data_IF_597274228142
#
_entry.id   IF_597274228142
#
_cell.length_a   1.000
_cell.length_b   1.000
_cell.length_c   1.000
_cell.angle_alpha   90.00
_cell.angle_beta   90.00
_cell.angle_gamma   90.00
#
_symmetry.space_group_name_H-M   'P 1'
#
loop_
_entity.id
_entity.type
_entity.pdbx_description
1 polymer ?
#
# COMPACT_ATOMS: atom_id res chain seq x y z
N UNK A 1 19.51 35.44 36.52
CA UNK A 1 18.14 34.74 36.76
C UNK A 1 16.99 35.35 35.65
N UNK A 2 16.64 36.57 35.31
CA UNK A 2 16.10 36.84 34.12
C UNK A 2 16.38 36.36 32.30
N UNK A 3 17.64 36.60 32.30
CA UNK A 3 18.21 36.19 31.06
C UNK A 3 17.61 34.70 30.84
N UNK A 4 17.63 33.90 31.74
CA UNK A 4 17.60 32.53 31.14
C UNK A 4 15.88 32.27 31.46
N UNK A 5 15.36 32.92 32.39
CA UNK A 5 13.75 32.99 31.86
C UNK A 5 13.74 33.36 30.18
N UNK A 6 14.23 34.70 29.88
CA UNK A 6 13.49 35.14 27.99
C UNK A 6 14.01 34.04 27.25
N UNK A 7 15.27 33.43 27.68
CA UNK A 7 15.70 32.33 26.79
C UNK A 7 14.66 31.14 26.28
N UNK A 8 14.48 30.92 27.63
CA UNK A 8 13.18 29.95 27.66
C UNK A 8 11.99 29.92 27.19
N UNK A 9 11.01 31.16 27.40
CA UNK A 9 10.08 32.32 26.70
C UNK A 9 10.05 32.07 25.23
N UNK A 10 11.72 32.53 24.75
CA UNK A 10 11.28 32.56 23.30
C UNK A 10 11.71 31.13 22.75
N UNK A 11 12.71 29.88 23.22
CA UNK A 11 12.76 29.04 23.27
C UNK A 11 10.93 28.00 23.03
N UNK A 12 10.36 27.97 23.55
CA UNK A 12 8.70 27.55 24.23
C UNK A 12 7.96 28.42 22.37
N UNK A 13 7.98 29.26 22.70
CA UNK A 13 7.45 30.59 21.74
C UNK A 13 7.63 30.10 20.04
N UNK A 14 9.29 29.43 19.85
CA UNK A 14 9.69 29.28 18.64
C UNK A 14 9.24 27.50 18.70
N UNK A 15 9.22 26.67 19.68
CA UNK A 15 8.77 25.42 19.40
C UNK A 15 7.23 25.26 18.83
N UNK A 16 6.43 26.27 19.66
CA UNK A 16 5.32 26.10 19.22
C UNK A 16 4.72 26.73 17.81
N UNK A 17 5.54 28.11 17.49
CA UNK A 17 5.39 28.08 15.99
C UNK A 17 5.75 27.08 14.88
N UNK A 18 6.65 26.53 15.43
CA UNK A 18 7.04 25.34 14.58
C UNK A 18 6.04 23.91 14.11
N UNK A 19 5.87 23.87 15.61
CA UNK A 19 4.42 22.68 15.11
C UNK A 19 3.42 23.36 14.93
N UNK A 20 2.68 24.69 15.39
CA UNK A 20 1.56 25.05 14.32
C UNK A 20 1.84 25.19 12.95
N UNK A 21 3.04 25.19 12.73
CA UNK A 21 2.98 25.25 10.67
C UNK A 21 2.87 24.02 10.58
N UNK A 22 3.88 22.75 10.94
CA UNK A 22 3.38 21.62 10.67
C UNK A 22 1.99 20.96 10.73
N UNK A 23 1.17 21.39 11.57
CA UNK A 23 0.17 20.80 12.12
C UNK A 23 -0.80 21.47 10.82
N UNK A 24 -0.54 22.64 10.46
CA UNK A 24 -1.38 23.03 9.37
C UNK A 24 -1.40 23.02 7.99
N UNK A 25 0.19 22.54 7.61
CA UNK A 25 0.56 21.75 6.86
C UNK A 25 -0.33 20.50 6.33
N UNK A 26 0.13 19.67 7.77
CA UNK A 26 -0.53 18.86 7.52
C UNK A 26 -2.03 18.71 6.63
N UNK A 27 -3.22 19.35 8.02
CA UNK A 27 -4.53 19.28 7.37
C UNK A 27 -4.47 20.46 5.78
N UNK A 28 -3.59 20.79 5.60
CA UNK A 28 -3.82 21.31 4.11
C UNK A 28 -3.87 20.02 3.18
N UNK A 29 -3.02 19.05 3.21
CA UNK A 29 -2.86 17.93 2.48
C UNK A 29 -3.91 17.10 2.86
N UNK A 30 -4.42 16.66 3.85
CA UNK A 30 -5.70 15.98 4.29
C UNK A 30 -6.68 16.43 3.32
N UNK A 31 -6.66 17.85 3.56
CA UNK A 31 -7.88 18.40 2.72
C UNK A 31 -7.93 18.29 0.88
N UNK A 32 -6.59 18.26 0.57
CA UNK A 32 -6.23 18.05 -0.88
C UNK A 32 -6.45 17.16 -0.79
N UNK A 33 -6.15 15.53 -0.26
CA UNK A 33 -6.99 14.23 -0.22
C UNK A 33 -7.68 13.60 -0.46
N UNK A 34 -8.48 14.25 0.52
CA UNK A 34 -10.11 14.37 1.05
C UNK A 34 -10.76 15.16 -0.63
N UNK A 35 -11.03 16.12 -1.31
CA UNK A 35 -11.26 16.69 -2.35
C UNK A 35 -10.74 16.07 -3.29
N UNK A 36 -9.86 15.17 -3.50
CA UNK A 36 -9.49 14.39 -4.66
C UNK A 36 -10.38 12.75 -4.52
N UNK A 37 -10.93 12.71 -3.41
CA UNK A 37 -12.41 11.61 -3.42
C UNK A 37 -13.55 12.02 -4.01
N UNK A 38 -13.99 13.28 -4.04
CA UNK A 38 -14.83 13.97 -4.41
C UNK A 38 -15.05 14.82 -6.08
N UNK A 39 -13.73 14.01 -6.34
CA UNK A 39 -14.23 14.71 -8.30
C UNK A 39 -15.10 14.71 -8.87
N UNK A 40 -15.23 14.35 -10.30
CA UNK A 40 -16.15 14.08 -11.00
C UNK A 40 -16.39 12.43 -11.44
N UNK A 41 -17.35 11.51 -11.06
CA UNK A 41 -17.74 10.43 -11.36
C UNK A 41 -16.85 9.84 -10.24
N UNK A 42 -16.68 10.45 -8.63
CA UNK A 42 -16.12 9.56 -7.53
C UNK A 42 -17.10 10.37 -6.88
N UNK A 43 -17.42 9.09 -5.28
CA UNK A 43 -18.31 9.10 -4.52
C UNK A 43 -17.59 9.25 -3.54
N UNK A 44 -17.27 10.22 -2.29
CA UNK A 44 -16.68 9.92 -1.21
C UNK A 44 -16.90 8.93 -0.02
N UNK A 45 -18.40 8.83 -0.63
CA UNK A 45 -19.24 7.61 0.10
C UNK A 45 -18.50 5.60 0.27
N UNK A 46 -18.30 6.09 -1.24
CA UNK A 46 -18.04 4.61 -2.36
C UNK A 46 -16.23 4.44 -2.07
N UNK A 47 -15.65 5.64 -1.60
CA UNK A 47 -14.78 5.12 -1.65
C UNK A 47 -13.91 5.30 -0.17
N UNK A 48 -12.59 4.51 -0.56
CA UNK A 48 -11.62 4.11 0.60
C UNK A 48 -9.99 4.36 0.29
N UNK A 49 -9.24 5.21 1.22
CA UNK A 49 -8.41 5.47 0.82
C UNK A 49 -7.12 5.47 2.11
N UNK A 50 -6.27 5.14 1.96
CA UNK A 50 -5.37 5.10 3.01
C UNK A 50 -3.45 5.71 2.55
N UNK A 51 -2.93 6.38 3.09
CA UNK A 51 -1.59 6.60 3.17
C UNK A 51 -1.14 6.23 4.40
N UNK A 52 0.36 5.55 4.33
CA UNK A 52 1.17 4.77 5.45
C UNK A 52 2.63 5.70 5.26
N UNK A 53 2.89 6.08 6.56
CA UNK A 53 4.58 6.20 6.43
C UNK A 53 5.45 4.38 6.42
N UNK A 54 6.16 4.51 5.13
CA UNK A 54 6.85 2.95 5.32
C UNK A 54 7.95 2.89 6.32
N UNK A 55 8.27 3.94 6.77
CA UNK A 55 9.43 3.52 8.14
C UNK A 55 8.70 3.14 9.39
N UNK A 56 7.62 4.07 9.77
CA UNK A 56 7.21 3.93 10.89
C UNK A 56 5.76 2.84 10.88
N UNK A 57 5.43 3.11 9.95
CA UNK A 57 3.98 2.05 9.98
C UNK A 57 2.58 3.06 10.15
N UNK A 58 3.10 3.80 10.68
CA UNK A 58 2.08 5.37 11.07
C UNK A 58 1.26 5.52 9.78
N UNK A 59 -0.23 5.65 9.82
CA UNK A 59 -0.98 6.27 8.90
C UNK A 59 -0.98 7.96 8.64
N UNK A 60 -0.45 8.36 7.44
CA UNK A 60 -0.39 9.80 7.50
C UNK A 60 -1.80 10.44 7.17
N UNK A 61 -2.64 9.30 6.56
CA UNK A 61 -4.08 9.39 5.79
C UNK A 61 -5.00 8.87 5.89
N UNK A 62 -6.03 8.46 6.59
CA UNK A 62 -7.13 7.71 5.94
C UNK A 62 -8.50 7.92 5.64
N UNK A 63 -10.07 7.20 4.97
CA UNK A 63 -10.58 7.62 4.81
C UNK A 63 -11.45 6.12 5.05
N UNK A 64 -12.36 5.94 5.44
CA UNK A 64 -13.04 4.63 5.50
C UNK A 64 -12.21 3.41 5.40
N UNK A 65 -11.11 3.03 6.04
CA UNK A 65 -10.15 2.36 6.40
C UNK A 65 -10.72 0.93 6.31
N UNK A 66 -11.59 0.76 7.24
CA UNK A 66 -12.30 -0.61 7.56
C UNK A 66 -13.36 -0.94 6.58
N UNK A 67 -13.93 -0.26 5.89
CA UNK A 67 -15.05 -0.84 5.12
C UNK A 67 -14.36 -1.09 4.14
N UNK A 68 -15.26 -2.73 3.90
CA UNK A 68 -14.94 -3.70 2.71
C UNK A 68 -15.29 -3.15 1.30
N UNK A 69 -14.29 -3.13 0.69
CA UNK A 69 -14.73 -3.14 -1.08
C UNK A 69 -14.21 -4.07 -2.09
N UNK A 70 -14.82 -4.08 -3.42
CA UNK A 70 -14.36 -5.49 -3.97
C UNK A 70 -13.40 -4.33 -4.62
N UNK A 71 -12.32 -5.77 -4.49
CA UNK A 71 -10.67 -4.79 -4.53
C UNK A 71 -10.56 -4.96 -6.20
N UNK A 72 -11.21 -5.66 -7.58
CA UNK A 72 -10.95 -6.00 -8.59
C UNK A 72 -9.45 -6.29 -8.71
N UNK A 73 -8.74 -5.63 -9.61
CA UNK A 73 -7.00 -6.19 -9.82
C UNK A 73 -6.57 -5.93 -8.44
N UNK A 74 -6.81 -4.90 -7.75
CA UNK A 74 -6.04 -5.33 -6.03
C UNK A 74 -5.84 -6.28 -5.66
N UNK A 75 -7.13 -6.99 -5.97
CA UNK A 75 -7.08 -8.85 -5.02
C UNK A 75 -5.48 -9.31 -5.01
N UNK A 76 -4.47 -9.09 -6.41
CA UNK A 76 -3.29 -9.72 -7.06
C UNK A 76 -2.28 -9.20 -5.92
N UNK A 77 -2.44 -8.01 -5.24
CA UNK A 77 -1.60 -7.79 -4.10
C UNK A 77 -1.61 -9.20 -3.06
N UNK A 78 -2.77 -9.42 -3.11
CA UNK A 78 -2.54 -10.52 -1.55
C UNK A 78 -2.18 -12.17 -2.07
N UNK A 79 -2.45 -12.68 -3.28
CA UNK A 79 -2.84 -13.80 -4.43
C UNK A 79 -0.89 -13.33 -4.17
N UNK A 80 -0.52 -12.69 -4.69
CA UNK A 80 1.16 -12.57 -5.03
C UNK A 80 2.11 -12.32 -3.62
N UNK A 81 1.24 -11.77 -2.59
CA UNK A 81 2.12 -12.03 -1.45
C UNK A 81 1.94 -13.83 -1.04
N UNK A 82 0.64 -14.24 -1.42
CA UNK A 82 0.60 -15.31 -0.78
C UNK A 82 1.88 -16.45 -1.30
N UNK A 83 1.41 -16.53 -2.94
CA UNK A 83 2.55 -17.17 -3.97
C UNK A 83 3.59 -16.51 -3.47
N UNK A 84 4.20 -16.00 -3.62
CA UNK A 84 5.80 -15.40 -2.65
C UNK A 84 6.26 -16.28 -1.49
N UNK A 85 5.34 -16.45 -0.91
CA UNK A 85 5.38 -16.38 0.67
C UNK A 85 5.40 -18.49 0.70
N UNK A 86 4.62 -18.87 -0.32
CA UNK A 86 4.61 -20.35 -0.13
C UNK A 86 5.45 -21.05 -1.22
N UNK A 87 5.13 -20.33 -2.30
CA UNK A 87 6.36 -20.84 -3.30
C UNK A 87 7.53 -20.10 -3.50
N UNK A 88 8.08 -19.37 -3.10
CA UNK A 88 9.77 -18.49 -3.51
C UNK A 88 9.30 -17.96 -4.52
N UNK A 89 10.04 -16.72 -4.98
CA UNK A 89 10.67 -16.34 -5.60
C UNK A 89 11.24 -16.62 -7.22
N UNK A 90 11.99 -18.17 -6.65
CA UNK A 90 12.46 -18.86 -7.92
C UNK A 90 11.68 -20.35 -7.78
N UNK A 91 10.20 -20.02 -7.90
CA UNK A 91 9.34 -20.76 -8.04
C UNK A 91 9.31 -21.14 -9.64
N UNK A 92 9.04 -22.63 -10.06
CA UNK A 92 9.23 -22.66 -11.85
C UNK A 92 7.47 -23.66 -11.47
N UNK A 93 7.01 -23.17 -12.54
CA UNK A 93 5.78 -24.16 -13.12
C UNK A 93 6.67 -25.29 -13.95
N UNK A 94 5.97 -26.60 -13.77
CA UNK A 94 6.86 -27.89 -14.68
C UNK A 94 5.42 -27.95 -15.56
N UNK A 95 5.97 -28.43 -16.74
CA UNK A 95 5.36 -28.93 -17.78
C UNK A 95 5.76 -29.74 -18.54
N UNK A 96 4.88 -31.10 -18.45
CA UNK A 96 5.41 -32.64 -18.89
C UNK A 96 5.01 -32.75 -20.06
N UNK A 97 5.52 -33.75 -20.95
CA UNK A 97 4.28 -34.31 -21.83
C UNK A 97 4.41 -35.93 -21.52
N UNK A 98 3.50 -36.72 -21.59
CA UNK A 98 3.54 -37.88 -20.98
C UNK A 98 2.34 -38.90 -21.87
N UNK A 99 3.15 -39.71 -22.32
CA UNK A 99 2.72 -40.54 -22.81
C UNK A 99 2.34 -42.19 -22.68
N UNK A 100 1.76 -43.15 -23.16
CA UNK A 100 1.49 -44.38 -22.73
C UNK A 100 1.70 -45.11 -24.17
N UNK A 101 2.85 -45.84 -24.42
CA UNK A 101 3.69 -45.92 -25.81
C UNK A 101 4.95 -46.55 -25.53
N UNK A 102 5.11 -46.92 -26.76
CA UNK A 102 6.57 -47.25 -26.76
C UNK A 102 7.18 -46.44 -28.38
N UNK A 103 8.32 -45.65 -28.10
CA UNK A 103 9.18 -44.93 -29.28
C UNK A 103 9.57 -46.65 -30.32
N UNK A 104 9.28 -46.59 -31.29
CA UNK A 104 9.27 -47.46 -32.15
C UNK A 104 10.39 -46.87 -33.68
N UNK A 105 11.48 -46.43 -33.54
CA UNK A 105 12.82 -45.45 -34.45
C UNK A 105 12.29 -43.92 -34.16
N UNK A 106 11.83 -43.36 -35.07
CA UNK A 106 11.24 -41.73 -35.22
C UNK A 106 9.89 -41.61 -34.78
N UNK A 107 9.16 -42.94 -34.48
CA UNK A 107 7.70 -42.53 -34.50
C UNK A 107 7.46 -43.17 -32.76
N UNK A 108 6.18 -42.17 -32.14
CA UNK A 108 5.59 -43.29 -30.91
C UNK A 108 4.73 -43.72 -31.35
N UNK A 109 4.40 -44.93 -31.04
CA UNK A 109 3.13 -46.10 -31.02
C UNK A 109 2.59 -46.00 -29.77
N UNK A 110 1.06 -45.66 -29.53
CA UNK A 110 0.49 -45.30 -28.27
C UNK A 110 -0.02 -43.49 -28.66
N UNK A 111 -0.47 -43.20 -27.19
CA UNK A 111 -1.32 -41.94 -27.21
C UNK A 111 0.26 -41.15 -26.44
N UNK A 112 -0.24 -39.62 -26.40
CA UNK A 112 1.33 -38.71 -25.92
C UNK A 112 0.01 -37.74 -25.47
#
# INVERSE_FOLDING_TARGET
>A
MLRRASALVLALTLAWAIAAGAATAASDVERALVQSLAGPGLSLERSGAIAVDLQTGEPLFSHRPDVPFIPASNEKLAVTFAALALLGPEFRFRTDVIGVGRRQGPAWVGDL
#
